data_IF_143443464328
#
_entry.id   IF_143443464328
#
_cell.length_a   1.000
_cell.length_b   1.000
_cell.length_c   1.000
_cell.angle_alpha   90.00
_cell.angle_beta   90.00
_cell.angle_gamma   90.00
#
_symmetry.space_group_name_H-M   'P 1'
#
loop_
_entity.id
_entity.type
_entity.pdbx_description
1 polymer ?
#
# COMPACT_ATOMS: atom_id res chain seq x y z
N UNK A 1 26.67 26.60 2.34
CA UNK A 1 27.43 25.74 3.27
C UNK A 1 26.66 24.17 3.20
N UNK A 2 27.65 23.75 2.15
CA UNK A 2 27.26 22.03 2.17
C UNK A 2 28.50 21.32 2.25
N UNK A 3 28.61 20.22 3.50
CA UNK A 3 29.37 19.50 3.71
C UNK A 3 29.40 18.99 5.07
N UNK A 4 28.36 18.26 5.53
CA UNK A 4 28.74 17.03 6.51
C UNK A 4 27.31 15.85 6.61
N UNK A 5 28.21 15.22 5.22
CA UNK A 5 26.64 13.94 5.97
C UNK A 5 27.13 12.59 4.56
N UNK A 6 28.61 12.86 4.67
CA UNK A 6 29.44 11.24 4.31
C UNK A 6 30.77 10.68 4.66
N UNK A 7 30.96 10.89 6.17
CA UNK A 7 31.46 10.49 7.12
C UNK A 7 31.30 9.18 8.15
N UNK A 8 29.72 9.12 7.88
CA UNK A 8 28.81 7.83 9.13
C UNK A 8 28.59 6.47 8.64
N UNK A 9 29.05 7.19 6.63
CA UNK A 9 28.73 5.38 5.90
C UNK A 9 30.14 4.98 6.08
N UNK A 10 31.04 5.09 5.90
CA UNK A 10 32.30 4.82 6.03
C UNK A 10 33.23 4.23 7.09
N UNK A 11 32.84 4.33 8.33
CA UNK A 11 32.97 3.70 9.76
C UNK A 11 32.33 2.39 9.74
N UNK A 12 31.19 2.11 9.24
CA UNK A 12 30.43 0.94 9.66
C UNK A 12 31.00 -0.14 8.33
N UNK A 13 31.98 0.22 7.50
CA UNK A 13 32.31 -0.50 6.41
C UNK A 13 33.56 -1.62 6.95
N UNK A 14 34.63 -0.12 7.69
CA UNK A 14 35.21 -0.90 8.13
C UNK A 14 35.93 -1.82 9.46
N UNK A 15 34.68 -1.91 10.41
CA UNK A 15 35.04 -2.68 11.41
C UNK A 15 34.50 -4.18 11.03
N UNK A 16 33.67 -4.85 9.49
CA UNK A 16 33.50 -5.27 8.86
C UNK A 16 34.40 -6.33 8.53
N UNK A 17 36.24 -5.81 8.63
CA UNK A 17 36.95 -6.28 7.50
C UNK A 17 37.93 -6.82 8.52
N UNK A 18 37.84 -6.55 9.86
CA UNK A 18 38.59 -6.94 10.71
C UNK A 18 38.95 -8.60 11.40
N UNK A 19 37.76 -8.83 11.65
CA UNK A 19 37.25 -9.62 12.40
C UNK A 19 37.88 -11.52 11.45
N UNK A 20 38.39 -11.07 9.97
CA UNK A 20 38.45 -12.59 9.23
C UNK A 20 40.18 -12.71 8.88
N UNK A 21 41.04 -12.00 9.77
CA UNK A 21 42.11 -12.35 9.81
C UNK A 21 42.81 -12.67 11.15
N UNK A 22 42.17 -13.53 11.88
CA UNK A 22 42.84 -14.00 13.02
C UNK A 22 41.98 -15.74 13.43
N UNK A 23 42.92 -16.54 12.58
CA UNK A 23 42.99 -17.80 13.02
C UNK A 23 44.21 -18.72 12.62
N UNK A 24 44.55 -19.15 13.59
CA UNK A 24 46.05 -19.73 13.41
C UNK A 24 46.53 -21.05 12.72
N UNK A 25 47.47 -21.09 12.06
CA UNK A 25 48.08 -22.34 11.30
C UNK A 25 48.14 -23.25 12.50
N UNK A 26 47.98 -24.44 12.65
CA UNK A 26 48.47 -25.74 12.69
C UNK A 26 48.92 -26.75 12.18
N UNK A 27 49.75 -27.52 11.14
CA UNK A 27 50.23 -28.41 10.61
C UNK A 27 50.60 -29.58 11.78
N UNK A 28 50.36 -30.52 11.42
CA UNK A 28 50.43 -31.45 11.99
C UNK A 28 50.23 -32.75 10.68
N UNK A 29 51.63 -33.86 10.55
CA UNK A 29 51.60 -34.33 9.15
C UNK A 29 50.88 -35.84 9.84
N UNK A 30 50.27 -36.66 9.36
CA UNK A 30 50.33 -38.10 9.75
C UNK A 30 49.41 -39.03 8.46
N UNK A 31 50.36 -40.01 7.68
CA UNK A 31 50.01 -40.88 6.87
C UNK A 31 49.03 -41.73 7.12
N UNK A 32 48.51 -42.08 5.62
CA UNK A 32 47.75 -43.56 5.77
C UNK A 32 46.07 -43.61 5.27
N UNK A 33 46.11 -44.36 3.99
CA UNK A 33 45.53 -45.03 3.28
C UNK A 33 44.49 -45.06 3.39
N UNK A 34 44.01 -45.47 1.91
CA UNK A 34 43.31 -46.20 0.61
C UNK A 34 41.09 -45.91 1.48
N UNK A 35 41.14 -45.52 0.22
CA UNK A 35 39.85 -45.67 -0.69
C UNK A 35 38.71 -45.05 -0.77
N UNK A 36 38.72 -44.62 -2.11
CA UNK A 36 37.35 -44.08 -2.64
C UNK A 36 35.49 -44.34 -2.30
N UNK A 37 35.47 -42.83 -1.59
CA UNK A 37 33.79 -42.48 -2.39
C UNK A 37 34.18 -41.35 -3.22
N UNK A 38 34.49 -40.63 -4.69
CA UNK A 38 34.47 -39.93 -5.11
C UNK A 38 32.46 -39.66 -5.25
N UNK A 39 32.00 -38.87 -4.43
CA UNK A 39 30.67 -38.82 -4.98
C UNK A 39 30.59 -37.19 -5.28
N UNK A 40 30.19 -37.57 -6.96
CA UNK A 40 30.15 -36.68 -7.86
C UNK A 40 29.26 -35.35 -7.53
N UNK A 41 30.24 -34.24 -7.90
CA UNK A 41 29.39 -33.11 -7.69
C UNK A 41 28.27 -32.68 -9.00
N UNK A 42 28.56 -33.71 -9.39
CA UNK A 42 27.60 -33.65 -11.26
C UNK A 42 26.34 -33.70 -11.16
N UNK A 43 25.54 -34.08 -10.02
CA UNK A 43 24.54 -34.32 -10.03
C UNK A 43 23.33 -33.22 -9.68
N UNK A 44 24.13 -32.26 -9.00
CA UNK A 44 23.08 -30.79 -8.52
C UNK A 44 23.02 -29.59 -9.68
N UNK A 45 24.61 -29.90 -10.30
CA UNK A 45 24.57 -29.30 -12.13
C UNK A 45 23.57 -29.51 -12.72
N UNK A 46 22.78 -31.12 -12.88
CA UNK A 46 22.29 -31.43 -13.57
C UNK A 46 20.43 -31.17 -13.47
N UNK A 47 20.61 -30.86 -12.22
CA UNK A 47 18.81 -30.64 -11.77
C UNK A 47 18.52 -29.11 -11.88
N UNK A 48 19.03 -28.28 -11.91
CA UNK A 48 19.63 -26.64 -12.05
C UNK A 48 19.32 -26.54 -13.63
N UNK A 49 20.01 -27.50 -14.53
CA UNK A 49 20.28 -27.00 -15.88
C UNK A 49 18.99 -28.13 -16.11
N UNK A 50 17.94 -28.68 -15.67
CA UNK A 50 16.93 -29.34 -16.04
C UNK A 50 15.77 -28.65 -15.95
N UNK A 51 15.61 -27.71 -14.70
CA UNK A 51 14.48 -26.70 -14.43
C UNK A 51 14.55 -25.69 -15.64
N UNK A 52 15.75 -25.58 -16.32
CA UNK A 52 16.04 -24.15 -17.30
C UNK A 52 15.38 -24.66 -18.84
N UNK A 53 15.05 -26.08 -18.83
CA UNK A 53 14.05 -26.69 -20.38
C UNK A 53 13.00 -26.19 -20.34
N UNK A 54 12.12 -26.29 -19.07
CA UNK A 54 10.68 -25.80 -19.15
C UNK A 54 9.89 -24.23 -19.49
N UNK A 55 10.70 -23.00 -19.94
CA UNK A 55 10.69 -22.17 -20.28
C UNK A 55 11.46 -21.71 -21.97
N UNK A 56 10.71 -21.56 -22.58
CA UNK A 56 11.55 -20.85 -23.74
C UNK A 56 11.81 -19.72 -23.72
N UNK A 57 13.66 -20.09 -24.37
CA UNK A 57 14.36 -18.95 -24.07
C UNK A 57 13.60 -17.03 -24.74
N UNK A 58 13.59 -17.67 -25.90
CA UNK A 58 12.78 -17.18 -27.07
C UNK A 58 11.06 -16.81 -27.40
N UNK A 59 10.31 -16.12 -27.47
CA UNK A 59 9.10 -16.06 -27.51
C UNK A 59 8.61 -14.83 -28.58
N UNK A 60 7.80 -15.47 -29.39
CA UNK A 60 7.27 -13.96 -30.22
C UNK A 60 5.49 -13.51 -30.17
N UNK A 61 5.65 -12.33 -30.01
CA UNK A 61 4.40 -11.78 -29.31
C UNK A 61 3.66 -11.38 -30.50
N UNK A 62 3.04 -11.36 -31.40
CA UNK A 62 2.57 -10.47 -32.27
C UNK A 62 3.73 -10.22 -33.50
N UNK A 63 4.20 -9.31 -33.83
CA UNK A 63 6.06 -8.86 -34.55
C UNK A 63 6.71 -8.56 -33.34
N UNK A 64 7.03 -8.43 -32.01
CA UNK A 64 8.13 -8.54 -31.49
C UNK A 64 8.62 -9.66 -30.64
N UNK A 65 9.69 -9.82 -31.27
CA UNK A 65 10.86 -11.09 -30.46
C UNK A 65 11.29 -10.73 -28.87
N UNK A 66 10.91 -11.58 -27.76
CA UNK A 66 10.99 -10.96 -26.25
C UNK A 66 11.87 -12.76 -26.20
N UNK A 67 13.35 -12.21 -25.74
CA UNK A 67 14.09 -12.81 -24.67
C UNK A 67 13.82 -13.04 -23.33
N UNK A 68 13.44 -14.03 -22.79
CA UNK A 68 13.63 -14.07 -21.13
C UNK A 68 14.97 -14.47 -20.78
N UNK A 69 15.56 -13.54 -19.78
CA UNK A 69 16.69 -13.41 -19.62
C UNK A 69 16.46 -13.29 -17.85
N UNK A 70 17.59 -14.10 -17.03
CA UNK A 70 17.62 -13.80 -15.80
C UNK A 70 18.77 -13.05 -15.33
N UNK A 71 18.07 -12.20 -14.42
CA UNK A 71 19.21 -11.18 -14.07
C UNK A 71 19.53 -11.22 -12.75
N UNK A 72 20.77 -11.01 -11.86
CA UNK A 72 20.38 -11.12 -10.49
C UNK A 72 20.01 -9.58 -9.83
N UNK A 73 19.40 -9.41 -8.88
CA UNK A 73 19.11 -8.28 -8.01
C UNK A 73 19.98 -7.89 -7.44
N UNK A 74 20.06 -6.47 -6.45
CA UNK A 74 20.97 -6.02 -5.51
C UNK A 74 21.52 -6.91 -4.41
N UNK A 75 20.93 -7.94 -4.31
CA UNK A 75 21.41 -9.15 -3.39
C UNK A 75 21.76 -10.73 -3.92
N UNK A 76 21.73 -10.39 -5.00
CA UNK A 76 22.49 -11.06 -6.31
C UNK A 76 21.32 -12.38 -6.40
N UNK A 77 20.46 -12.21 -6.24
CA UNK A 77 18.71 -13.59 -6.22
C UNK A 77 18.40 -13.60 -8.15
N UNK A 78 18.06 -14.42 -8.11
CA UNK A 78 17.85 -14.53 -9.54
C UNK A 78 16.40 -13.85 -9.92
N UNK A 79 16.03 -13.05 -11.10
CA UNK A 79 15.01 -12.55 -11.34
C UNK A 79 14.99 -12.80 -13.14
N UNK A 80 13.77 -13.09 -13.62
CA UNK A 80 13.59 -13.53 -14.75
C UNK A 80 12.34 -12.53 -15.52
N UNK A 81 13.16 -11.76 -16.39
CA UNK A 81 12.33 -10.35 -16.87
C UNK A 81 12.48 -10.72 -18.88
N UNK A 82 11.66 -10.08 -19.13
CA UNK A 82 11.13 -10.24 -20.71
C UNK A 82 12.35 -9.03 -21.23
N UNK A 83 12.96 -8.94 -22.55
CA UNK A 83 13.42 -8.09 -23.13
C UNK A 83 13.48 -8.36 -24.98
N UNK A 84 13.01 -7.19 -25.11
CA UNK A 84 12.70 -6.81 -26.66
C UNK A 84 14.00 -6.87 -27.30
N UNK A 85 14.27 -7.61 -28.07
CA UNK A 85 15.32 -8.05 -29.12
C UNK A 85 15.33 -8.20 -30.57
N UNK A 86 15.85 -7.25 -31.20
CA UNK A 86 15.66 -7.29 -32.65
C UNK A 86 15.43 -8.85 -33.50
N UNK A 87 15.54 -9.13 -34.45
CA UNK A 87 15.47 -10.81 -35.10
C UNK A 87 17.12 -11.14 -35.70
N UNK A 88 17.54 -9.94 -35.87
CA UNK A 88 19.22 -10.11 -36.15
C UNK A 88 20.28 -9.99 -35.18
N UNK A 89 20.05 -9.53 -34.02
CA UNK A 89 20.65 -10.16 -32.38
C UNK A 89 20.02 -11.31 -31.63
N UNK A 90 19.06 -11.93 -32.20
CA UNK A 90 18.54 -13.45 -32.35
C UNK A 90 18.81 -14.13 -33.19
N UNK A 91 19.09 -13.83 -34.48
CA UNK A 91 19.95 -15.03 -35.09
C UNK A 91 21.09 -14.87 -34.94
N UNK A 92 22.03 -13.73 -34.65
CA UNK A 92 23.74 -13.86 -34.17
C UNK A 92 24.18 -14.71 -33.18
N UNK A 93 22.81 -14.58 -32.07
CA UNK A 93 23.32 -15.37 -30.78
C UNK A 93 22.85 -16.55 -30.64
N UNK A 94 21.19 -17.28 -31.50
CA UNK A 94 21.01 -18.55 -31.41
C UNK A 94 20.78 -18.89 -32.72
N UNK A 95 20.95 -18.84 -33.62
CA UNK A 95 21.09 -19.11 -34.95
C UNK A 95 19.54 -18.48 -35.80
N UNK A 96 19.81 -19.35 -37.24
CA UNK A 96 18.53 -18.58 -37.75
C UNK A 96 17.11 -19.55 -37.08
N UNK A 97 17.09 -20.94 -36.73
CA UNK A 97 16.31 -22.01 -36.48
C UNK A 97 15.39 -21.25 -35.06
N UNK A 98 16.28 -20.78 -34.54
CA UNK A 98 15.93 -20.17 -33.32
C UNK A 98 14.31 -19.21 -33.18
N UNK A 99 14.61 -18.53 -34.41
CA UNK A 99 13.05 -17.45 -34.63
C UNK A 99 11.94 -18.42 -35.42
N UNK A 100 11.97 -19.48 -36.39
CA UNK A 100 11.05 -20.71 -36.28
C UNK A 100 10.45 -21.64 -35.86
N UNK A 101 11.35 -21.91 -34.68
CA UNK A 101 10.85 -22.83 -33.35
C UNK A 101 10.52 -21.94 -32.25
N UNK A 102 10.63 -20.38 -31.69
CA UNK A 102 10.52 -20.19 -30.99
C UNK A 102 8.99 -19.82 -30.77
N UNK A 103 7.69 -20.32 -29.53
CA UNK A 103 6.65 -19.88 -29.82
C UNK A 103 6.29 -18.64 -30.12
N UNK A 104 4.90 -18.95 -30.42
CA UNK A 104 3.96 -17.39 -31.56
C UNK A 104 3.03 -17.28 -29.86
N UNK A 105 2.90 -15.99 -29.51
CA UNK A 105 1.65 -15.31 -28.83
C UNK A 105 0.86 -14.79 -29.54
N UNK A 106 -0.16 -14.50 -29.37
CA UNK A 106 -1.26 -13.55 -29.63
C UNK A 106 -0.84 -11.69 -29.14
N UNK A 107 -0.34 -11.78 -27.92
CA UNK A 107 -0.26 -10.93 -26.89
C UNK A 107 0.12 -11.28 -25.39
N UNK A 108 1.04 -9.90 -24.98
CA UNK A 108 1.25 -10.37 -23.69
C UNK A 108 -0.49 -9.81 -22.57
N UNK A 109 -0.58 -10.74 -21.54
CA UNK A 109 -1.68 -10.63 -20.94
C UNK A 109 -0.98 -10.31 -19.20
N UNK A 110 -1.79 -9.57 -18.43
CA UNK A 110 -1.54 -9.44 -16.53
C UNK A 110 -2.49 -10.03 -16.09
N UNK A 111 -2.30 -11.59 -16.13
CA UNK A 111 -3.40 -12.16 -15.20
C UNK A 111 -2.71 -12.57 -13.74
N UNK A 112 -3.51 -11.83 -12.71
CA UNK A 112 -2.84 -11.84 -11.29
C UNK A 112 -3.84 -13.58 -10.89
N UNK A 113 -2.36 -14.65 -10.17
CA UNK A 113 -2.74 -15.56 -9.29
C UNK A 113 -1.97 -16.17 -9.06
N UNK A 114 -2.06 -16.62 -7.39
CA UNK A 114 -1.08 -17.29 -6.80
C UNK A 114 -1.45 -18.75 -6.28
N UNK A 115 -2.53 -19.29 -6.63
CA UNK A 115 -3.26 -20.47 -6.14
C UNK A 115 -3.44 -21.46 -7.33
N UNK A 116 -3.77 -20.54 -8.85
CA UNK A 116 -3.32 -20.79 -10.23
C UNK A 116 -3.18 -20.78 -11.26
N UNK A 117 -1.53 -20.38 -10.72
CA UNK A 117 -1.15 -19.48 -11.75
C UNK A 117 -0.84 -20.53 -13.04
N UNK A 118 -1.17 -19.65 -13.98
CA UNK A 118 -0.59 -20.15 -15.61
C UNK A 118 0.02 -18.85 -16.54
N UNK A 119 1.33 -19.84 -16.70
CA UNK A 119 2.45 -18.85 -17.48
C UNK A 119 1.66 -18.65 -18.98
N UNK A 120 0.36 -19.22 -19.85
CA UNK A 120 0.15 -19.14 -20.79
C UNK A 120 -1.33 -18.87 -20.51
N UNK A 121 -2.36 -17.98 -21.09
CA UNK A 121 -3.65 -17.90 -20.54
C UNK A 121 -4.33 -17.78 -22.27
N UNK A 122 -4.79 -18.71 -22.48
CA UNK A 122 -5.32 -18.57 -24.07
C UNK A 122 -3.76 -18.78 -24.65
N UNK A 123 -3.91 -17.88 -25.85
CA UNK A 123 -2.90 -17.59 -26.47
C UNK A 123 -1.86 -15.92 -26.22
N UNK A 124 -2.29 -16.40 -24.90
CA UNK A 124 -0.99 -15.09 -24.58
C UNK A 124 0.04 -15.55 -23.60
N UNK A 125 0.87 -14.84 -23.71
CA UNK A 125 1.95 -15.12 -22.33
C UNK A 125 1.35 -13.78 -21.74
N UNK A 126 1.29 -14.64 -19.92
CA UNK A 126 1.49 -14.19 -18.82
C UNK A 126 2.57 -13.37 -18.02
N UNK A 127 2.62 -11.82 -18.16
CA UNK A 127 3.62 -11.21 -17.40
C UNK A 127 3.19 -10.94 -16.16
N UNK A 128 2.30 -11.43 -15.41
CA UNK A 128 2.57 -11.42 -13.95
C UNK A 128 3.52 -12.27 -13.74
N UNK A 129 3.93 -12.31 -12.50
CA UNK A 129 5.57 -13.24 -12.03
C UNK A 129 4.59 -14.12 -11.20
N UNK A 130 4.98 -15.64 -11.19
CA UNK A 130 4.45 -16.33 -10.23
C UNK A 130 5.05 -16.46 -8.97
N UNK A 131 4.73 -16.83 -7.61
CA UNK A 131 5.04 -16.68 -6.47
C UNK A 131 6.29 -17.35 -6.52
N UNK A 132 7.35 -17.53 -5.93
CA UNK A 132 8.30 -18.54 -5.92
C UNK A 132 8.28 -19.48 -4.98
N UNK A 133 7.71 -18.65 -4.07
CA UNK A 133 7.58 -19.51 -2.23
C UNK A 133 6.61 -20.18 -2.04
N UNK A 134 6.79 -21.79 -1.87
CA UNK A 134 5.57 -22.81 -2.01
C UNK A 134 5.32 -22.29 -0.05
N UNK A 135 3.69 -22.42 -0.30
CA UNK A 135 3.09 -22.36 1.00
C UNK A 135 3.51 -23.65 2.03
N UNK A 136 3.33 -23.68 3.45
CA UNK A 136 4.21 -24.76 3.99
C UNK A 136 3.68 -24.12 5.43
N UNK A 137 2.94 -25.24 6.53
CA UNK A 137 2.96 -25.28 7.41
C UNK A 137 3.57 -24.88 8.61
N UNK A 138 3.15 -23.57 9.42
CA UNK A 138 4.46 -23.18 10.26
C UNK A 138 3.64 -22.39 11.14
N UNK A 139 4.83 -21.96 12.21
CA UNK A 139 4.44 -20.37 13.09
C UNK A 139 5.04 -19.24 12.57
N UNK A 140 4.38 -18.26 12.76
CA UNK A 140 4.57 -16.75 12.16
C UNK A 140 5.03 -15.91 13.01
N UNK A 141 5.60 -15.90 13.84
CA UNK A 141 5.30 -14.90 15.35
C UNK A 141 5.90 -13.41 15.13
N UNK A 142 7.15 -13.66 13.99
CA UNK A 142 7.45 -11.97 13.74
C UNK A 142 6.30 -11.50 12.95
N UNK A 143 5.94 -12.09 12.24
CA UNK A 143 4.35 -11.19 11.43
C UNK A 143 3.69 -11.21 12.24
N UNK A 144 3.04 -12.04 13.07
CA UNK A 144 2.04 -11.51 13.90
C UNK A 144 2.14 -9.94 14.80
N UNK A 145 3.59 -10.13 15.40
CA UNK A 145 4.02 -8.85 15.73
C UNK A 145 4.05 -8.01 14.81
N UNK A 146 4.57 -8.03 13.35
CA UNK A 146 4.41 -6.80 12.61
C UNK A 146 2.71 -6.27 12.48
N UNK A 147 1.69 -7.50 11.91
CA UNK A 147 0.55 -7.46 11.85
C UNK A 147 0.24 -6.59 13.36
N UNK A 148 0.00 -6.95 14.35
CA UNK A 148 -0.50 -5.78 15.41
C UNK A 148 0.43 -4.59 15.38
N UNK A 149 1.33 -4.70 15.14
CA UNK A 149 2.07 -3.34 15.33
C UNK A 149 1.94 -2.12 14.40
N UNK A 150 1.21 -3.05 13.04
CA UNK A 150 0.80 -1.91 12.10
C UNK A 150 -0.79 -1.73 12.26
N UNK A 151 -1.50 -2.63 12.59
CA UNK A 151 -3.09 -2.58 12.52
C UNK A 151 -3.73 -2.42 13.51
N UNK A 152 -2.74 -2.65 14.98
CA UNK A 152 -3.43 -2.83 16.59
C UNK A 152 -4.53 -3.35 16.71
N UNK A 153 -5.60 -2.79 16.89
CA UNK A 153 -6.91 -3.37 17.24
C UNK A 153 -7.94 -3.85 16.17
N UNK A 154 -7.29 -3.42 14.88
CA UNK A 154 -8.11 -4.06 13.64
C UNK A 154 -6.77 -4.80 12.60
N UNK A 155 -6.12 -5.46 13.17
CA UNK A 155 -5.08 -6.63 13.22
C UNK A 155 -6.02 -7.75 11.94
N UNK A 156 -7.24 -8.25 12.82
CA UNK A 156 -7.78 -9.38 11.86
C UNK A 156 -8.04 -8.43 10.68
N UNK A 157 -8.17 -7.02 10.37
CA UNK A 157 -9.06 -6.87 9.33
C UNK A 157 -7.75 -6.64 8.47
N UNK A 158 -6.56 -6.39 8.89
CA UNK A 158 -5.03 -6.48 8.10
C UNK A 158 -4.72 -7.86 7.50
N UNK A 159 -5.14 -8.78 8.60
CA UNK A 159 -4.97 -10.45 7.99
C UNK A 159 -5.98 -11.01 6.57
N UNK A 160 -6.98 -10.40 6.87
CA UNK A 160 -7.70 -9.88 5.85
C UNK A 160 -7.42 -9.58 4.74
N UNK A 161 -6.55 -8.41 4.88
CA UNK A 161 -6.35 -7.40 3.10
C UNK A 161 -4.98 -8.16 2.85
N UNK A 162 -4.41 -9.10 3.89
CA UNK A 162 -2.76 -9.58 2.96
C UNK A 162 -4.08 -10.86 2.73
N UNK A 163 -4.81 -11.55 2.67
CA UNK A 163 -5.53 -12.84 2.49
C UNK A 163 -6.24 -12.69 1.01
N UNK A 164 -6.46 -11.28 0.88
CA UNK A 164 -7.58 -10.97 -0.43
C UNK A 164 -5.83 -10.95 -1.54
N UNK A 165 -4.98 -9.80 -1.21
CA UNK A 165 -3.84 -9.66 -2.25
C UNK A 165 -3.67 -11.36 -2.70
N UNK A 166 -3.47 -12.18 -1.70
CA UNK A 166 -3.30 -13.58 -1.92
C UNK A 166 -4.36 -14.19 -2.94
N UNK A 167 -5.37 -14.62 -2.29
CA UNK A 167 -6.60 -15.37 -2.63
C UNK A 167 -7.24 -14.58 -3.91
N UNK A 168 -7.76 -13.25 -3.68
CA UNK A 168 -8.26 -12.32 -4.53
C UNK A 168 -7.52 -11.38 -5.21
N UNK A 169 -6.22 -12.09 -5.67
CA UNK A 169 -5.78 -10.85 -6.47
C UNK A 169 -5.97 -9.14 -6.62
N UNK A 170 -7.37 -9.99 -7.74
CA UNK A 170 -8.18 -8.88 -8.12
C UNK A 170 -9.24 -7.98 -7.64
N UNK A 171 -9.54 -8.41 -6.13
CA UNK A 171 -10.32 -7.34 -5.51
C UNK A 171 -9.92 -6.04 -5.26
N UNK A 172 -11.16 -4.87 -5.64
CA UNK A 172 -10.52 -3.57 -4.85
C UNK A 172 -10.11 -3.46 -3.67
N UNK A 173 -9.16 -3.20 -3.30
CA UNK A 173 -8.75 -3.09 -1.76
C UNK A 173 -8.84 -1.17 -1.56
N UNK A 174 -9.12 -1.04 -0.52
CA UNK A 174 -8.60 0.52 0.08
C UNK A 174 -7.28 1.06 0.40
N UNK A 175 -6.82 1.85 -0.05
CA UNK A 175 -5.06 2.82 -0.28
C UNK A 175 -4.75 2.28 0.93
N UNK A 176 -3.91 1.38 1.73
CA UNK A 176 -3.35 1.89 2.81
C UNK A 176 -2.22 2.46 3.26
N UNK A 177 -2.33 3.32 3.76
CA UNK A 177 -1.64 4.46 4.13
C UNK A 177 -0.73 4.44 5.57
N UNK A 178 0.16 4.38 5.68
CA UNK A 178 0.67 4.51 7.08
C UNK A 178 1.77 5.67 7.38
N UNK A 179 1.34 6.36 8.29
CA UNK A 179 1.67 7.99 8.51
C UNK A 179 2.36 7.57 10.00
N UNK A 180 3.54 8.42 9.87
CA UNK A 180 4.28 8.44 11.25
C UNK A 180 5.05 9.83 11.35
N UNK A 181 4.81 10.85 11.79
CA UNK A 181 6.04 11.68 11.73
C UNK A 181 7.41 11.51 12.46
N UNK A 182 7.95 10.50 12.59
CA UNK A 182 8.76 9.94 12.88
C UNK A 182 9.58 8.87 12.56
N UNK A 183 10.71 8.53 12.82
CA UNK A 183 11.31 7.53 12.01
C UNK A 183 11.79 6.27 12.73
N UNK A 184 12.10 4.76 12.14
CA UNK A 184 11.31 3.76 13.18
C UNK A 184 10.41 3.61 14.08
N UNK A 185 9.72 3.64 12.91
CA UNK A 185 8.41 2.95 13.13
C UNK A 185 7.45 1.76 13.15
N UNK A 186 8.05 1.01 11.45
CA UNK A 186 8.15 0.15 10.94
C UNK A 186 7.38 0.33 9.63
N UNK A 187 7.14 1.43 9.64
CA UNK A 187 6.64 1.47 7.97
C UNK A 187 7.27 0.86 6.50
N UNK A 188 8.47 0.96 6.63
CA UNK A 188 9.47 0.61 5.59
C UNK A 188 9.39 -1.14 6.32
N UNK A 189 9.67 -1.70 6.82
CA UNK A 189 9.66 -3.15 7.36
C UNK A 189 8.07 -3.73 7.18
N UNK A 190 6.96 -3.40 6.83
CA UNK A 190 6.05 -4.20 6.18
C UNK A 190 5.99 -3.49 4.84
N UNK A 191 6.50 -2.62 4.42
CA UNK A 191 6.72 -2.37 2.76
C UNK A 191 7.49 -3.43 2.32
N UNK A 192 8.69 -3.94 3.22
CA UNK A 192 9.40 -5.31 2.96
C UNK A 192 8.86 -6.53 2.95
N UNK A 193 8.30 -6.52 4.16
CA UNK A 193 7.08 -7.83 3.98
C UNK A 193 6.03 -8.53 3.14
N UNK A 194 5.47 -7.47 2.47
CA UNK A 194 4.82 -7.39 1.60
C UNK A 194 5.79 -7.71 0.38
N UNK A 195 7.28 -7.80 0.07
CA UNK A 195 8.06 -8.05 -0.83
C UNK A 195 8.54 -9.37 -0.89
N UNK A 196 8.61 -9.82 0.89
CA UNK A 196 8.92 -11.21 0.90
C UNK A 196 7.18 -11.91 0.80
N UNK A 197 6.70 -11.62 0.98
CA UNK A 197 5.37 -12.73 0.42
C UNK A 197 4.88 -12.62 -1.06
N UNK A 198 4.93 -11.73 -1.43
CA UNK A 198 4.41 -11.37 -2.96
C UNK A 198 5.88 -11.13 -4.31
N UNK A 199 7.06 -10.96 -3.74
CA UNK A 199 8.03 -10.98 -4.62
C UNK A 199 8.07 -9.90 -5.59
N UNK A 200 8.57 -10.35 -6.81
CA UNK A 200 8.46 -9.14 -7.92
C UNK A 200 7.20 -8.93 -8.35
N UNK A 201 5.94 -9.34 -7.25
CA UNK A 201 5.02 -8.49 -7.80
C UNK A 201 4.77 -7.08 -6.95
N UNK A 202 5.56 -7.21 -5.90
CA UNK A 202 5.37 -6.19 -5.29
C UNK A 202 6.69 -4.48 -5.57
N UNK A 203 6.36 -3.78 -5.90
CA UNK A 203 7.25 -2.80 -5.97
C UNK A 203 7.40 -1.18 -5.38
N UNK A 204 8.62 -0.33 -5.29
CA UNK A 204 8.94 0.73 -4.49
C UNK A 204 8.93 1.15 -5.60
N UNK A 205 8.40 2.90 -5.38
CA UNK A 205 8.18 4.10 -6.54
C UNK A 205 8.28 5.27 -5.58
N UNK A 206 8.71 5.81 -6.37
CA UNK A 206 8.74 7.21 -5.41
C UNK A 206 7.71 8.36 -6.36
N UNK A 207 7.25 9.29 -5.96
CA UNK A 207 6.61 10.39 -6.05
C UNK A 207 6.45 10.76 -8.09
N UNK A 208 7.81 10.94 -8.50
CA UNK A 208 8.18 11.09 -9.98
C UNK A 208 7.93 10.23 -10.99
N UNK A 209 7.94 8.65 -10.10
CA UNK A 209 7.48 7.94 -10.95
C UNK A 209 5.60 7.67 -10.93
N UNK A 210 5.12 7.92 -9.87
CA UNK A 210 3.54 8.00 -10.35
C UNK A 210 3.23 9.24 -11.09
N UNK A 211 4.05 10.45 -11.03
CA UNK A 211 3.78 11.64 -11.87
C UNK A 211 3.92 11.38 -13.35
N UNK A 212 4.81 10.49 -13.42
CA UNK A 212 5.67 10.17 -15.09
C UNK A 212 4.73 9.27 -15.91
N UNK A 213 5.02 9.63 -17.19
CA UNK A 213 4.22 9.17 -18.35
C UNK A 213 4.49 7.54 -18.81
N UNK A 214 5.42 7.22 -17.74
CA UNK A 214 5.60 5.43 -17.81
C UNK A 214 5.03 5.10 -16.46
N UNK A 215 4.47 4.41 -16.51
CA UNK A 215 3.34 3.50 -15.58
C UNK A 215 3.67 2.26 -15.08
N UNK A 216 5.23 1.50 -15.87
CA UNK A 216 4.99 0.13 -15.03
C UNK A 216 4.18 -0.13 -13.88
N UNK A 217 4.28 1.00 -12.54
CA UNK A 217 4.14 0.06 -11.02
C UNK A 217 2.57 -0.40 -11.61
N UNK A 218 1.51 0.26 -12.79
CA UNK A 218 0.02 -0.54 -12.19
C UNK A 218 0.16 -1.85 -12.54
N UNK A 219 1.08 -2.85 -12.98
CA UNK A 219 1.02 -4.01 -13.43
C UNK A 219 1.40 -4.68 -12.04
N UNK A 220 1.90 -3.96 -11.01
CA UNK A 220 2.24 -4.63 -9.63
C UNK A 220 0.97 -5.35 -9.05
N UNK A 221 1.26 -6.17 -7.81
CA UNK A 221 0.29 -6.58 -7.20
C UNK A 221 0.23 -5.91 -5.85
N UNK A 222 1.49 -4.76 -5.65
CA UNK A 222 1.38 -3.57 -4.67
C UNK A 222 2.30 -2.96 -5.13
N UNK A 223 2.19 -1.68 -5.36
CA UNK A 223 2.86 -0.23 -5.26
C UNK A 223 3.15 0.17 -3.80
N UNK A 224 4.28 0.34 -3.64
CA UNK A 224 4.74 1.01 -2.22
C UNK A 224 4.85 1.96 -2.38
N UNK A 225 4.87 3.72 -2.31
CA UNK A 225 5.38 4.59 -2.44
C UNK A 225 5.80 5.41 -1.27
N UNK A 226 6.96 5.51 -0.99
CA UNK A 226 7.64 6.87 -0.10
C UNK A 226 7.39 8.07 -0.22
N UNK A 227 7.50 8.28 0.74
CA UNK A 227 7.36 10.03 0.76
C UNK A 227 7.00 10.94 -0.37
N UNK A 228 5.43 10.57 -0.36
CA UNK A 228 4.43 11.85 -1.40
C UNK A 228 4.68 12.68 -0.87
N UNK A 229 4.69 13.88 -1.15
CA UNK A 229 4.38 15.38 -1.18
C UNK A 229 3.85 15.73 -1.48
N UNK A 230 3.34 16.29 -2.78
CA UNK A 230 2.42 16.46 -3.30
C UNK A 230 0.83 15.88 -3.43
N UNK A 231 -0.04 16.47 -2.80
CA UNK A 231 -1.41 15.82 -2.24
C UNK A 231 -2.11 16.06 -3.38
N UNK A 232 -2.11 17.25 -3.88
CA UNK A 232 -3.39 17.31 -5.09
C UNK A 232 -3.35 16.50 -6.25
N UNK A 233 -2.36 17.19 -6.75
CA UNK A 233 -2.34 15.64 -8.59
C UNK A 233 -1.93 14.31 -8.02
N UNK A 234 -1.53 14.21 -7.23
CA UNK A 234 -1.07 12.73 -6.70
C UNK A 234 -2.36 11.91 -6.26
N UNK A 235 -3.05 12.73 -5.89
CA UNK A 235 -4.60 11.98 -5.03
C UNK A 235 -5.23 11.87 -6.44
N UNK A 236 -5.64 12.73 -6.81
CA UNK A 236 -6.36 12.09 -8.11
C UNK A 236 -5.83 11.66 -9.06
N UNK A 237 -4.71 11.42 -9.34
CA UNK A 237 -3.91 9.91 -10.00
C UNK A 237 -4.34 8.53 -9.43
N UNK A 238 -4.03 8.33 -7.57
CA UNK A 238 -4.91 7.70 -7.00
C UNK A 238 -6.11 7.32 -6.87
N UNK A 239 -6.74 8.29 -6.92
CA UNK A 239 -8.26 8.25 -7.51
C UNK A 239 -8.97 7.43 -8.71
N UNK A 240 -7.96 7.84 -9.81
CA UNK A 240 -8.51 7.57 -10.66
C UNK A 240 -8.51 5.95 -10.83
N UNK A 241 -6.78 5.45 -10.28
CA UNK A 241 -6.51 4.21 -10.44
C UNK A 241 -7.05 3.32 -9.94
N UNK A 242 -7.64 3.40 -8.55
CA UNK A 242 -8.44 3.07 -7.59
C UNK A 242 -9.68 2.51 -8.27
N UNK A 243 -10.02 3.44 -9.36
CA UNK A 243 -11.63 3.30 -9.83
C UNK A 243 -11.44 2.77 -11.33
N UNK A 244 -10.63 2.66 -12.47
CA UNK A 244 -9.88 2.36 -13.36
C UNK A 244 -10.60 0.99 -13.70
N UNK A 245 -11.27 1.15 -14.80
CA UNK A 245 -11.94 -0.16 -15.41
C UNK A 245 -10.67 -0.56 -16.33
N UNK A 246 -10.06 0.16 -17.03
CA UNK A 246 -9.07 -0.33 -17.87
C UNK A 246 -8.35 0.66 -18.05
N UNK A 247 -6.33 0.24 -18.19
CA UNK A 247 -5.03 1.24 -18.27
C UNK A 247 -4.32 0.29 -19.32
N UNK A 248 -3.64 1.09 -19.61
CA UNK A 248 -2.44 0.62 -20.37
C UNK A 248 -1.20 1.14 -20.04
N UNK A 249 -0.78 -0.35 -19.98
CA UNK A 249 0.89 0.15 -19.63
C UNK A 249 1.49 0.25 -20.23
N UNK A 250 3.03 1.34 -19.96
CA UNK A 250 3.40 2.34 -20.88
C UNK A 250 4.74 2.21 -20.20
N UNK A 251 5.80 1.37 -20.56
CA UNK A 251 7.25 0.82 -20.75
C UNK A 251 8.01 1.32 -21.34
N UNK A 252 8.87 2.02 -21.11
CA UNK A 252 9.91 2.31 -22.02
C UNK A 252 10.61 0.80 -22.82
N UNK A 253 10.65 1.12 -23.85
CA UNK A 253 11.17 -0.27 -24.91
C UNK A 253 10.34 -1.44 -24.72
N UNK A 254 8.70 -1.28 -24.41
CA UNK A 254 8.16 -2.34 -24.20
C UNK A 254 6.89 -2.10 -24.93
N UNK A 255 6.43 -3.18 -25.66
CA UNK A 255 4.78 -2.92 -25.74
C UNK A 255 3.67 -2.55 -25.17
N UNK A 256 2.99 -1.79 -25.33
CA UNK A 256 1.54 -1.48 -24.83
C UNK A 256 1.34 -2.81 -24.61
N UNK A 257 -0.04 -2.72 -23.26
CA UNK A 257 -0.50 -3.90 -23.23
C UNK A 257 -1.44 -3.38 -22.23
N UNK A 258 -2.61 -3.74 -22.80
CA UNK A 258 -4.48 -2.91 -22.09
C UNK A 258 -4.46 -3.89 -20.92
N UNK A 259 -5.32 -3.75 -19.99
CA UNK A 259 -5.31 -4.88 -18.86
C UNK A 259 -6.43 -3.80 -17.71
N UNK A 260 -7.11 -4.75 -17.21
CA UNK A 260 -7.97 -4.16 -15.93
C UNK A 260 -7.24 -3.85 -14.82
N UNK A 261 -6.68 -2.74 -14.46
CA UNK A 261 -5.92 -2.42 -13.10
C UNK A 261 -6.45 -3.44 -11.94
N UNK A 262 -5.52 -3.76 -11.37
CA UNK A 262 -5.66 -4.30 -9.87
C UNK A 262 -5.02 -4.36 -8.82
N UNK A 263 -3.74 -3.11 -8.90
CA UNK A 263 -2.63 -2.76 -7.98
C UNK A 263 -3.50 -2.50 -6.84
N UNK A 264 -3.24 -2.27 -5.49
CA UNK A 264 -3.20 -1.78 -4.51
C UNK A 264 -1.81 -1.23 -4.28
N UNK A 265 -2.71 -0.04 -3.72
CA UNK A 265 -1.38 1.19 -3.16
C UNK A 265 -1.32 0.98 -1.69
N UNK A 266 -0.19 1.20 -1.62
CA UNK A 266 0.76 1.15 -0.12
C UNK A 266 1.42 2.86 0.29
N UNK A 267 0.95 3.17 0.89
CA UNK A 267 1.60 4.89 1.01
C UNK A 267 2.65 4.58 2.27
N UNK A 268 3.64 4.91 2.42
CA UNK A 268 4.18 5.28 3.50
C UNK A 268 5.06 6.61 3.51
N UNK A 269 4.60 7.89 4.58
CA UNK A 269 4.73 9.13 4.73
C UNK A 269 4.41 9.70 6.38
N UNK A 270 5.94 10.44 6.36
CA UNK A 270 6.48 10.82 7.40
C UNK A 270 5.02 12.19 7.65
N UNK A 271 4.66 12.43 7.04
CA UNK A 271 3.26 13.34 6.84
C UNK A 271 1.98 13.59 6.55
N UNK A 272 1.36 13.17 7.73
CA UNK A 272 -0.13 12.72 7.65
C UNK A 272 -1.07 13.80 7.31
N UNK A 273 -0.62 15.05 7.48
CA UNK A 273 -1.47 16.37 7.53
C UNK A 273 -1.39 16.64 5.83
N UNK A 274 -0.62 16.31 5.00
CA UNK A 274 -0.50 17.09 3.69
C UNK A 274 -1.04 15.76 3.21
N UNK A 275 -1.14 14.36 3.39
CA UNK A 275 -0.95 13.27 2.45
C UNK A 275 -1.94 12.89 1.48
N UNK A 276 -3.72 13.24 2.23
CA UNK A 276 -4.57 13.01 1.84
C UNK A 276 -5.50 13.96 1.81
N UNK A 277 -6.50 14.34 0.81
CA UNK A 277 -8.10 15.11 0.96
C UNK A 277 -8.56 13.99 1.11
N UNK A 278 -9.19 13.64 2.22
CA UNK A 278 -10.30 12.61 2.89
C UNK A 278 -11.51 12.97 3.15
N UNK A 279 -12.64 12.36 2.68
CA UNK A 279 -13.94 12.71 3.50
C UNK A 279 -14.16 12.01 4.59
N UNK A 280 -15.01 12.08 5.64
CA UNK A 280 -15.69 11.46 6.91
C UNK A 280 -15.99 10.10 6.40
N UNK A 281 -16.68 9.89 5.72
CA UNK A 281 -17.43 8.67 4.90
C UNK A 281 -16.36 7.55 3.87
N UNK A 282 -14.85 8.24 3.72
CA UNK A 282 -14.21 7.99 2.29
C UNK A 282 -13.65 6.36 2.32
N UNK A 283 -14.36 5.27 2.05
CA UNK A 283 -13.91 4.02 1.99
C UNK A 283 -12.65 3.47 1.16
N UNK A 284 -12.19 4.53 1.00
CA UNK A 284 -10.91 4.36 -0.41
C UNK A 284 -9.57 4.31 0.21
N UNK A 285 -9.86 5.10 1.96
CA UNK A 285 -8.87 5.05 2.34
C UNK A 285 -8.65 4.37 4.06
N UNK A 286 -7.50 3.47 4.02
CA UNK A 286 -7.67 3.20 5.23
C UNK A 286 -6.04 3.99 6.00
N UNK A 287 -6.16 4.71 6.92
CA UNK A 287 -4.76 5.27 7.34
C UNK A 287 -5.13 4.84 8.75
N UNK A 288 -3.50 4.43 8.47
CA UNK A 288 -2.68 3.91 10.04
C UNK A 288 -1.96 5.20 10.17
N UNK A 289 -1.80 5.18 12.09
CA UNK A 289 -0.73 5.91 12.29
C UNK A 289 0.20 5.36 13.15
N UNK A 290 1.41 5.26 13.25
CA UNK A 290 2.70 4.50 13.74
C UNK A 290 3.33 4.81 14.77
N UNK A 291 3.15 4.77 16.07
CA UNK A 291 4.42 5.26 16.81
C UNK A 291 5.72 5.08 16.76
N UNK A 292 6.76 5.66 17.17
CA UNK A 292 8.16 5.10 17.08
C UNK A 292 8.10 3.58 17.36
N UNK A 293 9.02 2.83 17.53
CA UNK A 293 9.57 1.73 18.07
C UNK A 293 10.08 1.64 19.17
N UNK A 294 9.98 1.36 20.55
CA UNK A 294 10.40 1.33 21.98
C UNK A 294 11.41 0.60 21.86
N UNK A 295 12.85 0.55 22.74
CA UNK A 295 13.66 -0.56 22.94
C UNK A 295 13.65 -1.44 22.87
N UNK A 296 12.55 -1.91 23.74
CA UNK A 296 12.36 -3.62 24.30
C UNK A 296 11.36 -4.21 22.85
N UNK A 297 11.00 -3.51 21.78
CA UNK A 297 10.14 -3.93 20.59
C UNK A 297 11.60 -3.96 19.20
N UNK A 298 12.71 -3.35 19.55
CA UNK A 298 13.59 -3.21 18.57
C UNK A 298 14.20 -4.93 18.99
N UNK A 299 13.72 -5.94 17.91
CA UNK A 299 14.40 -7.06 17.52
C UNK A 299 15.71 -6.71 16.00
N UNK A 300 16.67 -7.51 16.88
CA UNK A 300 17.74 -7.90 15.33
C UNK A 300 17.45 -8.68 14.64
N UNK A 301 17.65 -8.20 13.53
CA UNK A 301 17.71 -9.17 12.17
C UNK A 301 15.95 -9.44 11.46
N UNK A 302 15.21 -8.66 12.72
CA UNK A 302 13.71 -8.86 12.08
C UNK A 302 13.13 -8.85 10.89
N UNK A 303 14.00 -8.67 9.82
CA UNK A 303 13.73 -8.61 8.22
C UNK A 303 14.02 -9.80 7.98
N UNK A 304 15.19 -10.48 8.08
CA UNK A 304 15.64 -12.03 7.98
C UNK A 304 14.97 -13.04 8.76
N UNK A 305 13.69 -12.47 9.97
CA UNK A 305 13.37 -13.32 10.65
C UNK A 305 11.78 -13.37 9.59
N UNK A 306 11.38 -12.44 9.62
CA UNK A 306 10.24 -12.53 8.78
C UNK A 306 10.12 -13.12 7.17
N UNK A 307 11.41 -12.92 6.67
CA UNK A 307 11.77 -13.87 5.00
C UNK A 307 11.67 -15.11 5.18
N UNK A 308 12.29 -15.91 6.68
CA UNK A 308 11.88 -17.21 7.33
C UNK A 308 10.57 -17.25 6.97
N UNK A 309 9.73 -16.89 7.73
CA UNK A 309 8.87 -17.52 8.07
C UNK A 309 7.72 -16.92 6.95
N UNK A 310 8.01 -16.74 6.20
CA UNK A 310 7.11 -16.51 4.81
C UNK A 310 6.08 -17.90 4.37
N UNK A 311 6.54 -18.94 4.26
CA UNK A 311 6.12 -19.99 4.27
C UNK A 311 5.38 -20.62 5.03
N UNK A 312 5.25 -20.19 6.18
CA UNK A 312 4.19 -20.10 6.65
C UNK A 312 3.03 -19.30 7.22
N UNK A 313 3.41 -18.24 6.65
CA UNK A 313 2.03 -17.06 6.54
C UNK A 313 1.91 -17.18 5.07
N UNK A 314 2.12 -17.17 4.02
CA UNK A 314 1.78 -18.26 2.69
C UNK A 314 0.53 -19.23 2.91
N UNK A 315 0.89 -20.36 3.74
CA UNK A 315 0.09 -21.51 4.35
C UNK A 315 -1.30 -20.78 4.99
N UNK A 316 -1.36 -20.29 6.24
CA UNK A 316 -2.23 -19.03 6.91
C UNK A 316 -2.49 -18.14 5.58
N UNK A 317 -2.51 -17.51 5.06
CA UNK A 317 -3.22 -16.62 3.87
C UNK A 317 -4.16 -17.65 2.96
N UNK A 318 -3.88 -19.01 2.52
CA UNK A 318 -4.18 -19.99 2.13
C UNK A 318 -5.38 -20.62 2.47
N UNK A 319 -5.44 -20.66 3.88
CA UNK A 319 -6.53 -21.64 4.72
C UNK A 319 -6.92 -21.06 5.61
N UNK A 320 -6.73 -19.60 5.96
CA UNK A 320 -7.69 -19.31 7.30
C UNK A 320 -8.91 -19.18 6.67
N UNK A 321 -10.29 -18.59 7.88
CA UNK A 321 -11.32 -18.13 7.63
C UNK A 321 -10.89 -16.92 7.96
N UNK A 322 -11.56 -15.95 6.59
CA UNK A 322 -12.13 -14.58 6.96
C UNK A 322 -12.80 -13.85 7.85
N UNK A 323 -12.28 -12.85 8.05
CA UNK A 323 -12.40 -12.16 9.59
C UNK A 323 -13.91 -11.36 9.46
N UNK A 324 -14.21 -10.66 7.97
CA UNK A 324 -15.00 -10.03 7.78
C UNK A 324 -15.90 -10.52 6.24
N UNK A 325 -17.05 -10.21 6.13
CA UNK A 325 -17.79 -10.55 5.14
C UNK A 325 -17.08 -9.49 3.80
N UNK A 326 -17.52 -9.32 2.61
CA UNK A 326 -17.48 -8.14 1.92
C UNK A 326 -18.81 -7.44 1.95
N UNK A 327 -18.46 -6.00 2.25
CA UNK A 327 -19.62 -5.38 2.84
C UNK A 327 -19.66 -3.84 2.01
N UNK A 328 -18.01 -3.62 1.05
CA UNK A 328 -18.32 -3.26 0.00
C UNK A 328 -17.34 -3.13 -1.01
N UNK A 329 -17.71 -2.39 -1.94
CA UNK A 329 -16.81 -2.36 -3.54
C UNK A 329 -15.40 -2.30 -3.30
N UNK A 330 -14.58 -2.29 -2.05
CA UNK A 330 -13.40 -1.92 -1.29
C UNK A 330 -13.20 -3.17 -0.45
N UNK A 331 -14.00 -3.99 -0.45
CA UNK A 331 -13.91 -5.14 0.43
C UNK A 331 -14.70 -4.75 1.88
N UNK A 332 -13.71 -3.45 2.81
CA UNK A 332 -14.50 -3.27 3.82
C UNK A 332 -15.45 -2.23 4.27
N UNK A 333 -16.30 -2.56 5.04
CA UNK A 333 -17.00 -0.95 5.21
C UNK A 333 -16.70 0.30 5.95
N UNK A 334 -16.94 1.23 5.66
CA UNK A 334 -16.42 2.24 6.24
C UNK A 334 -15.88 2.20 7.74
N UNK A 335 -16.97 1.63 8.40
CA UNK A 335 -16.78 1.58 10.08
C UNK A 335 -15.70 0.50 10.32
N UNK A 336 -15.39 -0.39 9.76
CA UNK A 336 -14.49 -0.87 10.02
C UNK A 336 -13.32 -0.88 9.61
N UNK A 337 -12.76 0.48 8.61
CA UNK A 337 -11.33 0.73 8.65
C UNK A 337 -11.36 2.40 9.25
N UNK A 338 -12.41 2.90 10.08
CA UNK A 338 -12.47 4.08 10.60
C UNK A 338 -11.28 4.08 11.69
N UNK A 339 -10.66 5.45 11.73
CA UNK A 339 -9.32 5.49 12.51
C UNK A 339 -9.37 6.57 12.91
N UNK A 340 -8.34 7.10 13.90
CA UNK A 340 -8.41 8.47 14.75
C UNK A 340 -7.41 9.45 13.58
N UNK A 341 -6.42 8.67 12.68
CA UNK A 341 -5.75 9.53 11.98
C UNK A 341 -6.22 9.25 10.84
N UNK A 342 -7.64 8.94 10.54
CA UNK A 342 -8.29 9.36 9.79
C UNK A 342 -8.84 10.62 9.79
N UNK A 343 -9.49 11.15 11.27
CA UNK A 343 -9.94 12.02 11.69
C UNK A 343 -9.63 13.23 11.36
N UNK A 344 -8.46 12.66 11.63
CA UNK A 344 -7.14 14.10 11.79
C UNK A 344 -7.02 14.51 10.27
N UNK A 345 -6.81 13.50 9.14
CA UNK A 345 -6.55 13.84 8.38
C UNK A 345 -7.90 14.82 7.53
N UNK A 346 -9.04 14.07 7.84
CA UNK A 346 -10.31 15.05 7.37
C UNK A 346 -10.49 16.18 7.91
N UNK A 347 -9.91 16.43 9.16
CA UNK A 347 -10.10 17.33 10.15
C UNK A 347 -9.11 18.84 9.21
N UNK A 348 -7.87 18.18 8.91
CA UNK A 348 -6.69 18.57 8.08
C UNK A 348 -7.33 19.30 6.59
N UNK A 349 -8.21 18.64 5.89
CA UNK A 349 -8.71 18.64 4.39
C UNK A 349 -9.78 19.37 4.79
N UNK A 350 -10.11 20.38 5.69
CA UNK A 350 -10.79 21.56 5.93
C UNK A 350 -10.30 22.91 4.99
N UNK A 351 -11.14 23.63 4.67
CA UNK A 351 -10.43 25.30 3.83
C UNK A 351 -10.64 25.65 5.69
N UNK A 352 -9.73 26.69 5.73
CA UNK A 352 -9.68 27.47 6.86
C UNK A 352 -10.87 28.13 6.60
N UNK A 353 -11.67 28.41 6.26
CA UNK A 353 -13.39 29.07 6.44
C UNK A 353 -13.80 27.80 7.00
N UNK A 354 -13.69 26.65 6.67
CA UNK A 354 -14.57 25.78 6.83
C UNK A 354 -14.05 25.55 8.60
N UNK A 355 -12.62 25.54 8.76
CA UNK A 355 -12.63 25.38 10.30
C UNK A 355 -12.98 26.76 10.82
N UNK A 356 -13.06 27.73 10.77
CA UNK A 356 -13.47 28.90 11.76
C UNK A 356 -15.22 28.55 11.51
N UNK A 357 -16.09 28.25 10.71
CA UNK A 357 -17.13 28.33 10.69
C UNK A 357 -17.57 26.95 11.49
N UNK A 358 -16.73 25.47 12.08
CA UNK A 358 -16.58 24.35 13.00
C UNK A 358 -16.17 25.02 14.37
N UNK A 359 -15.47 25.99 14.46
CA UNK A 359 -14.74 26.39 16.10
C UNK A 359 -16.17 27.26 16.21
N UNK A 360 -16.78 28.50 15.61
CA UNK A 360 -17.63 29.22 15.84
C UNK A 360 -18.96 28.10 16.25
N UNK A 361 -19.05 26.90 15.55
CA UNK A 361 -20.46 26.06 15.91
C UNK A 361 -19.98 25.52 17.20
N UNK A 362 -18.85 25.39 17.12
CA UNK A 362 -18.17 24.50 18.50
C UNK A 362 -18.49 25.62 19.84
N UNK A 363 -17.90 26.75 20.12
CA UNK A 363 -17.85 28.06 20.96
C UNK A 363 -19.46 28.59 21.20
N UNK A 364 -19.93 28.52 20.10
CA UNK A 364 -21.44 28.92 20.39
C UNK A 364 -22.87 27.73 20.76
N UNK A 365 -22.43 26.22 20.21
CA UNK A 365 -22.81 25.32 21.31
C UNK A 365 -22.66 25.43 22.90
N UNK A 366 -21.01 25.52 23.35
CA UNK A 366 -20.60 25.77 24.34
C UNK A 366 -21.34 26.59 24.98
N UNK A 367 -21.45 28.02 24.25
CA UNK A 367 -21.93 29.29 24.76
C UNK A 367 -23.92 29.06 25.70
N UNK A 368 -24.21 28.40 25.01
CA UNK A 368 -25.74 27.82 25.38
C UNK A 368 -26.01 26.70 25.42
N UNK A 369 -25.32 25.90 26.42
CA UNK A 369 -25.23 24.74 27.45
C UNK A 369 -25.39 23.73 26.32
N UNK A 370 -24.95 23.49 24.71
CA UNK A 370 -25.25 22.38 24.10
C UNK A 370 -26.50 22.38 23.55
N UNK A 371 -27.50 23.38 23.80
CA UNK A 371 -28.44 23.31 23.12
C UNK A 371 -29.02 23.42 21.78
N UNK A 372 -29.85 22.61 21.25
CA UNK A 372 -30.26 22.51 19.17
C UNK A 372 -30.33 24.29 19.17
N UNK A 373 -29.76 24.84 17.90
CA UNK A 373 -29.72 26.24 17.38
C UNK A 373 -29.97 26.05 15.95
N UNK A 374 -30.21 27.11 15.25
CA UNK A 374 -30.31 27.19 13.71
C UNK A 374 -29.71 28.39 13.47
N UNK A 375 -29.03 28.63 12.14
CA UNK A 375 -28.50 29.91 12.01
C UNK A 375 -28.45 29.96 10.06
N UNK A 376 -28.25 31.07 9.67
CA UNK A 376 -28.26 31.43 8.10
C UNK A 376 -27.03 31.40 7.70
N UNK A 377 -26.71 31.29 6.37
CA UNK A 377 -25.29 31.65 6.38
C UNK A 377 -25.42 33.50 6.20
N UNK A 378 -26.08 34.07 6.48
CA UNK A 378 -26.22 35.63 6.36
C UNK A 378 -25.86 35.84 8.20
N UNK A 379 -26.42 34.95 8.56
CA UNK A 379 -26.20 35.19 10.36
C UNK A 379 -24.50 34.59 10.66
N UNK A 380 -24.31 34.00 9.92
CA UNK A 380 -22.77 33.51 10.21
C UNK A 380 -21.85 34.35 9.31
N UNK A 381 -22.05 34.51 8.18
CA UNK A 381 -21.59 35.76 7.68
C UNK A 381 -21.02 37.29 8.85
N UNK A 382 -21.94 37.54 9.44
CA UNK A 382 -22.06 38.63 10.64
C UNK A 382 -20.92 38.33 11.41
N UNK A 383 -21.14 36.98 12.13
CA UNK A 383 -20.29 36.41 13.36
C UNK A 383 -18.90 36.50 12.80
N UNK A 384 -18.56 35.63 11.83
CA UNK A 384 -17.27 35.29 11.48
C UNK A 384 -16.68 36.11 10.56
N UNK A 385 -17.17 37.02 9.98
CA UNK A 385 -16.58 38.31 9.44
C UNK A 385 -16.41 38.18 7.83
N UNK A 386 -16.98 37.14 7.34
CA UNK A 386 -16.88 36.69 5.84
C UNK A 386 -17.66 37.01 4.67
N UNK A 387 -17.70 38.13 3.92
CA UNK A 387 -18.57 38.80 3.14
C UNK A 387 -19.23 37.77 1.76
N UNK A 388 -18.45 36.76 1.48
CA UNK A 388 -18.73 36.04 0.42
C UNK A 388 -19.75 34.73 1.18
N UNK A 389 -21.08 34.81 0.73
CA UNK A 389 -22.02 34.03 1.31
C UNK A 389 -21.99 32.54 0.64
N UNK A 390 -21.62 32.86 -1.15
CA UNK A 390 -21.32 31.73 -1.85
C UNK A 390 -20.03 30.32 -0.65
N UNK A 391 -18.83 30.89 -0.63
CA UNK A 391 -18.45 30.46 -0.13
C UNK A 391 -18.30 29.20 1.68
N UNK A 392 -19.35 30.59 1.99
CA UNK A 392 -20.14 30.06 3.23
C UNK A 392 -20.74 28.50 3.26
N UNK A 393 -21.88 28.69 2.13
CA UNK A 393 -22.56 28.24 1.79
C UNK A 393 -22.13 26.59 1.27
N UNK A 394 -20.86 26.75 0.65
CA UNK A 394 -20.30 25.45 -0.35
C UNK A 394 -18.89 24.74 1.24
N UNK A 395 -18.97 25.53 2.21
CA UNK A 395 -18.26 25.01 3.03
C UNK A 395 -18.89 24.67 4.06
N UNK A 396 -20.40 25.34 4.19
CA UNK A 396 -21.51 24.45 5.12
C UNK A 396 -21.71 23.53 4.47
N UNK A 397 -21.78 23.27 3.07
CA UNK A 397 -22.83 21.74 2.52
C UNK A 397 -21.78 20.93 2.16
N UNK A 398 -20.85 21.01 1.58
CA UNK A 398 -19.58 20.69 0.73
C UNK A 398 -18.83 19.80 1.61
N UNK A 399 -17.62 20.51 3.03
CA UNK A 399 -17.25 20.35 3.43
C UNK A 399 -17.71 19.88 5.04
N UNK A 400 -18.74 20.66 5.25
CA UNK A 400 -18.98 19.90 6.83
C UNK A 400 -20.22 19.55 7.11
N UNK A 401 -20.86 18.91 5.33
CA UNK A 401 -21.85 18.26 5.61
C UNK A 401 -23.25 18.57 5.87
N UNK A 402 -23.27 19.90 6.50
CA UNK A 402 -24.73 20.56 6.39
C UNK A 402 -25.83 21.01 5.56
N UNK A 403 -26.50 20.07 5.91
CA UNK A 403 -28.02 20.15 4.84
C UNK A 403 -28.40 22.09 5.32
N UNK A 404 -29.26 22.27 4.60
CA UNK A 404 -30.33 22.87 5.14
C UNK A 404 -31.97 23.14 5.05
N UNK A 405 -32.27 23.29 5.51
CA UNK A 405 -33.96 23.65 6.28
C UNK A 405 -34.46 24.52 5.38
N UNK A 406 -36.43 24.60 5.25
CA UNK A 406 -36.41 26.52 4.73
C UNK A 406 -37.89 26.38 5.66
N UNK A 407 -37.26 26.02 7.05
CA UNK A 407 -38.54 26.36 7.89
C UNK A 407 -37.92 27.67 9.48
N UNK A 408 -39.09 27.76 10.05
CA UNK A 408 -39.26 28.41 11.35
C UNK A 408 -37.95 27.79 12.25
N UNK A 409 -36.90 28.58 12.84
CA UNK A 409 -36.41 28.26 13.93
C UNK A 409 -35.73 29.21 15.07
N UNK A 410 -35.32 28.46 16.10
CA UNK A 410 -34.40 29.51 17.09
C UNK A 410 -33.10 29.75 17.17
N UNK A 411 -32.49 31.05 16.92
CA UNK A 411 -30.73 30.93 16.76
C UNK A 411 -30.29 30.92 18.12
N UNK A 412 -29.11 30.92 18.04
CA UNK A 412 -28.21 30.78 19.24
C UNK A 412 -28.55 31.97 20.38
N UNK A 413 -28.91 33.09 20.16
CA UNK A 413 -29.74 34.12 21.08
C UNK A 413 -31.02 33.65 21.58
N UNK A 414 -31.71 32.75 21.31
CA UNK A 414 -33.67 32.08 21.54
C UNK A 414 -34.22 32.99 20.38
N UNK A 415 -33.75 33.81 19.49
CA UNK A 415 -34.75 34.52 18.59
C UNK A 415 -35.27 34.12 17.44
N UNK A 416 -36.76 33.41 17.43
CA UNK A 416 -37.70 33.11 16.66
C UNK A 416 -37.13 33.61 14.92
N UNK A 417 -36.83 32.72 14.20
CA UNK A 417 -36.04 33.19 12.42
C UNK A 417 -37.43 32.08 11.77
N UNK A 418 -37.26 33.00 10.57
CA UNK A 418 -37.92 32.19 9.33
C UNK A 418 -37.00 31.90 7.76
N UNK A 419 -36.62 30.73 7.01
CA UNK A 419 -36.48 30.87 6.55
C UNK A 419 -34.80 29.94 6.13
N UNK A 420 -34.12 30.10 5.09
CA UNK A 420 -33.10 28.90 5.03
C UNK A 420 -32.16 28.67 6.52
N UNK A 421 -32.25 27.70 7.01
CA UNK A 421 -31.34 27.49 7.62
C UNK A 421 -30.16 25.99 8.21
N UNK A 422 -29.11 26.21 8.66
CA UNK A 422 -28.47 25.02 8.82
C UNK A 422 -29.05 24.83 10.74
N UNK A 423 -28.82 23.27 10.92
CA UNK A 423 -29.49 23.13 12.24
C UNK A 423 -28.30 22.89 12.82
N UNK A 424 -27.52 22.68 14.50
CA UNK A 424 -27.02 22.27 15.05
C UNK A 424 -27.92 21.52 15.96
N UNK A 425 -27.00 20.35 15.65
CA UNK A 425 -28.30 19.49 16.65
C UNK A 425 -27.84 19.59 17.74
N UNK A 426 -28.35 19.83 19.29
CA UNK A 426 -28.39 19.75 20.84
C UNK A 426 -29.35 18.97 21.28
N UNK A 427 -29.52 19.01 22.84
CA UNK A 427 -30.24 18.56 23.40
C UNK A 427 -31.63 19.37 23.36
N UNK A 428 -32.83 19.04 23.09
CA UNK A 428 -34.18 19.99 22.84
C UNK A 428 -34.47 20.54 24.51
N UNK A 429 -34.93 21.94 24.87
CA UNK A 429 -35.37 22.41 26.08
C UNK A 429 -35.95 21.14 26.91
N UNK A 430 -37.04 20.49 26.11
CA UNK A 430 -37.77 19.20 26.73
C UNK A 430 -36.75 18.36 27.32
N UNK A 431 -35.81 17.80 26.97
CA UNK A 431 -34.47 16.92 27.22
C UNK A 431 -33.87 17.18 28.46
N UNK A 432 -33.35 18.68 28.56
CA UNK A 432 -32.67 19.52 29.68
C UNK A 432 -33.92 19.51 31.16
N UNK A 433 -34.98 19.89 30.92
CA UNK A 433 -36.35 19.57 32.08
C UNK A 433 -35.97 18.31 32.07
N UNK A 434 -36.03 17.49 31.35
CA UNK A 434 -36.28 15.52 31.90
C UNK A 434 -35.17 15.47 32.85
N UNK A 435 -33.50 15.58 32.40
CA UNK A 435 -32.75 15.59 32.85
C UNK A 435 -32.90 16.33 34.42
N UNK A 436 -33.29 17.47 34.74
CA UNK A 436 -33.17 17.97 35.87
C UNK A 436 -34.25 17.50 36.83
N UNK A 437 -35.43 16.73 36.14
CA UNK A 437 -36.58 16.13 37.15
C UNK A 437 -36.25 14.73 37.52
N UNK A 438 -35.12 14.03 36.39
CA UNK A 438 -34.45 12.76 37.09
C UNK A 438 -32.99 12.51 37.76
N UNK A 439 -33.06 14.12 38.45
CA UNK A 439 -31.55 13.86 38.94
C UNK A 439 -32.40 14.17 40.60
N UNK A 440 -32.13 13.17 41.34
CA UNK A 440 -32.37 12.82 42.81
C UNK A 440 -31.46 13.80 43.68
N UNK A 441 -31.97 14.15 44.62
CA UNK A 441 -31.84 15.64 45.40
C UNK A 441 -30.83 14.43 45.94
#
# INVERSE_FOLDING_TARGET
MLGWQWNSLLIVIADSMEEIKQAPHTLESGQGADARQVCSSQDKDSDYQREKQDHPQIIRVGNDVLELITIPDTLGRPHTTLVGRTREVIKERFGNSTLTQAPYYDALAVVPSHTDYKQVVGNCWNIYNRLEIEPSKGEHPMWDMLMKRIFGEQEALGWDYLTLLYRNPTQVLPVLCLVSPENHTGKSSFGNALSYLFGANVGFYTQDDLNSTFNGWIKSLVAVFEEISDAKKTLNKIKAMSTAKKATINEKYKPQVDFEPFVKLVILSNNAETLIKATEFDVRYWIRRLNPLTAEEYIPKFDARLQAETPAVLYTLATRQMATPDQSRMWFSHDAIKTDALAVVVENSLSDLAKTIKEWIAETSASIGGLEFGFSAKDLSAEIRETNLRAISDALRKELKMDYLNTEYKDWNGATKKGRRYLVAGKTTEDIIQEQEDTPF
#
